data_IF_613412231466
#
_entry.id   IF_613412231466
#
_cell.length_a   1.000
_cell.length_b   1.000
_cell.length_c   1.000
_cell.angle_alpha   90.00
_cell.angle_beta   90.00
_cell.angle_gamma   90.00
#
_symmetry.space_group_name_H-M   'P 1'
#
loop_
_entity.id
_entity.type
_entity.pdbx_description
1 polymer ?
#
# COMPACT_ATOMS: atom_id res chain seq x y z
N UNK A 1 -14.99 -24.28 -14.08
CA UNK A 1 -14.66 -23.31 -14.96
C UNK A 1 -13.19 -23.31 -15.27
N UNK A 2 -12.46 -23.73 -15.90
CA UNK A 2 -10.61 -23.85 -15.79
C UNK A 2 -10.21 -22.96 -16.20
N UNK A 3 -9.50 -22.11 -16.02
CA UNK A 3 -8.87 -21.15 -16.66
C UNK A 3 -7.82 -21.59 -17.25
N UNK A 4 -7.25 -21.74 -18.63
CA UNK A 4 -6.58 -22.04 -18.91
C UNK A 4 -5.14 -21.34 -18.87
N UNK A 5 -4.22 -21.85 -18.22
CA UNK A 5 -2.52 -21.59 -17.82
C UNK A 5 -2.09 -21.14 -18.88
N UNK A 6 -2.37 -19.97 -19.73
CA UNK A 6 -1.78 -19.81 -20.96
C UNK A 6 0.18 -19.70 -20.85
N UNK A 7 0.84 -20.70 -21.64
CA UNK A 7 2.03 -20.79 -20.94
C UNK A 7 2.66 -20.02 -22.37
N UNK A 8 2.67 -18.53 -22.14
CA UNK A 8 3.32 -17.21 -22.73
C UNK A 8 2.62 -16.04 -22.02
N UNK A 9 3.71 -16.17 -20.75
CA UNK A 9 4.27 -15.00 -20.33
C UNK A 9 5.03 -14.37 -20.86
N UNK A 10 5.04 -13.63 -21.17
CA UNK A 10 5.84 -12.27 -22.12
C UNK A 10 7.25 -12.33 -21.03
N UNK A 11 8.60 -12.76 -21.25
CA UNK A 11 9.78 -12.44 -20.22
C UNK A 11 10.05 -10.96 -20.12
N UNK A 12 9.23 -9.98 -20.73
CA UNK A 12 8.82 -8.54 -20.58
C UNK A 12 8.66 -7.76 -19.51
N UNK A 13 6.82 -8.92 -19.49
CA UNK A 13 6.27 -8.54 -18.26
C UNK A 13 6.65 -9.10 -16.84
N UNK A 14 7.24 -10.13 -16.63
CA UNK A 14 7.95 -10.83 -15.64
C UNK A 14 8.83 -9.69 -15.57
N UNK A 15 9.73 -9.28 -16.10
CA UNK A 15 10.33 -7.89 -15.57
C UNK A 15 10.10 -6.80 -15.47
N UNK A 16 9.01 -6.35 -15.53
CA UNK A 16 8.42 -5.21 -15.36
C UNK A 16 7.61 -5.51 -13.52
N UNK A 17 6.89 -6.60 -13.69
CA UNK A 17 6.24 -6.77 -12.42
C UNK A 17 7.92 -7.38 -11.50
N UNK A 18 8.99 -7.80 -11.53
CA UNK A 18 9.79 -7.82 -10.69
C UNK A 18 10.38 -6.39 -10.18
N UNK A 19 11.04 -5.64 -11.38
CA UNK A 19 11.50 -4.06 -10.73
C UNK A 19 10.36 -3.39 -10.04
N UNK A 20 8.73 -3.83 -10.41
CA UNK A 20 7.88 -2.94 -9.20
C UNK A 20 8.04 -3.63 -8.24
N UNK A 21 8.20 -4.91 -8.04
CA UNK A 21 8.15 -5.98 -6.49
C UNK A 21 9.56 -4.86 -5.83
N UNK A 22 10.75 -4.62 -6.33
CA UNK A 22 12.00 -4.31 -6.01
C UNK A 22 11.80 -3.02 -5.66
N UNK A 23 11.09 -1.58 -6.46
CA UNK A 23 11.11 -0.97 -5.62
C UNK A 23 10.08 -0.60 -4.48
N UNK A 24 8.96 -1.19 -4.18
CA UNK A 24 8.33 -1.69 -3.25
C UNK A 24 9.15 -1.32 -2.13
N UNK A 25 9.58 -2.69 -1.99
CA UNK A 25 10.53 -3.20 -1.26
C UNK A 25 11.51 -2.40 -0.53
N UNK A 26 11.89 -1.52 -1.32
CA UNK A 26 13.18 -0.52 -1.40
C UNK A 26 12.62 0.95 -0.69
N UNK A 27 11.28 0.86 -1.33
CA UNK A 27 10.31 2.17 -0.56
C UNK A 27 9.89 1.89 0.75
N UNK A 28 9.59 1.07 1.45
CA UNK A 28 9.42 0.33 2.21
C UNK A 28 10.17 -0.01 3.42
N UNK A 29 11.56 -0.42 2.90
CA UNK A 29 12.80 -0.18 3.47
C UNK A 29 13.38 1.58 3.73
N UNK A 30 13.10 1.75 2.71
CA UNK A 30 13.42 3.62 3.30
C UNK A 30 12.85 4.33 4.17
N UNK A 31 10.73 3.90 4.24
CA UNK A 31 10.16 4.06 5.29
C UNK A 31 10.63 3.47 6.60
N UNK A 32 10.65 2.31 6.82
CA UNK A 32 10.84 1.98 8.29
C UNK A 32 12.65 2.37 8.72
N UNK A 33 13.72 2.64 7.51
CA UNK A 33 15.05 3.27 7.83
C UNK A 33 14.56 4.54 8.69
N UNK A 34 13.71 5.20 8.08
CA UNK A 34 13.31 6.93 8.42
C UNK A 34 12.09 7.10 9.59
N UNK A 35 11.40 5.62 9.89
CA UNK A 35 10.81 5.59 10.91
C UNK A 35 11.86 4.89 12.03
N UNK A 36 12.59 4.79 12.08
CA UNK A 36 13.45 4.04 12.90
C UNK A 36 14.46 5.39 13.40
N UNK A 37 15.14 5.89 11.90
CA UNK A 37 16.46 7.42 12.79
C UNK A 37 15.13 8.42 13.67
N UNK A 38 14.11 8.60 13.28
CA UNK A 38 12.81 9.12 14.24
C UNK A 38 12.66 8.50 15.59
N UNK A 39 12.34 7.50 15.46
CA UNK A 39 12.59 7.15 16.60
C UNK A 39 13.61 6.76 17.85
N UNK A 40 15.15 6.97 17.14
CA UNK A 40 15.98 7.01 17.90
C UNK A 40 16.19 8.12 18.02
N UNK A 41 15.79 9.40 17.71
CA UNK A 41 15.94 10.86 17.89
C UNK A 41 15.11 11.37 18.92
N UNK A 42 13.95 10.47 18.49
CA UNK A 42 12.87 10.77 19.69
C UNK A 42 13.42 9.56 21.11
N UNK A 43 13.29 9.91 22.38
CA UNK A 43 13.00 8.97 23.60
C UNK A 43 12.88 7.79 23.00
N UNK A 44 13.97 6.72 23.36
CA UNK A 44 13.61 5.24 22.86
C UNK A 44 12.82 4.67 24.32
N UNK A 45 12.50 5.32 25.14
CA UNK A 45 11.49 4.45 26.08
C UNK A 45 10.32 4.74 25.90
N UNK A 46 10.13 6.06 25.47
CA UNK A 46 8.94 6.37 25.09
C UNK A 46 7.96 5.94 23.28
N UNK A 47 8.59 5.08 22.82
CA UNK A 47 8.55 4.60 21.31
C UNK A 47 7.01 3.67 21.64
N UNK A 48 6.37 3.82 20.93
CA UNK A 48 5.13 3.10 21.07
C UNK A 48 5.17 1.46 20.77
N UNK A 49 4.81 0.41 21.37
CA UNK A 49 5.31 -1.03 21.47
C UNK A 49 4.48 -1.30 19.82
N UNK A 50 3.68 -1.05 19.20
CA UNK A 50 3.09 -1.20 17.76
C UNK A 50 4.28 -0.42 16.57
N UNK A 51 5.15 0.79 17.48
CA UNK A 51 6.08 1.39 16.28
C UNK A 51 7.32 -0.13 16.33
N UNK A 52 7.81 -0.23 17.88
CA UNK A 52 8.86 -1.37 17.68
C UNK A 52 8.56 -2.55 17.29
N UNK A 53 7.19 -2.93 17.10
CA UNK A 53 6.79 -4.23 16.49
C UNK A 53 7.11 -4.30 15.18
N UNK A 54 6.42 -3.24 13.98
CA UNK A 54 6.68 -2.68 12.51
C UNK A 54 8.10 -2.44 12.22
N UNK A 55 9.34 -1.98 13.27
CA UNK A 55 10.16 -1.96 12.81
C UNK A 55 10.61 -3.21 13.02
N UNK A 56 10.25 -4.30 13.66
CA UNK A 56 10.84 -5.17 13.73
C UNK A 56 10.77 -6.26 13.05
N UNK A 57 9.31 -6.43 12.36
CA UNK A 57 9.06 -7.09 11.32
C UNK A 57 9.87 -7.51 9.73
N UNK A 58 10.87 -8.50 9.79
CA UNK A 58 11.65 -9.12 8.86
C UNK A 58 11.36 -9.87 8.02
N UNK A 59 9.96 -10.22 7.47
CA UNK A 59 9.34 -10.56 6.94
C UNK A 59 7.86 -9.82 6.24
N UNK A 60 7.63 -9.42 5.21
CA UNK A 60 6.58 -8.82 5.07
C UNK A 60 5.60 -9.93 4.22
N UNK A 61 4.33 -9.85 4.57
CA UNK A 61 3.05 -10.16 4.10
C UNK A 61 3.14 -9.70 2.25
N UNK A 62 2.92 -10.91 1.64
CA UNK A 62 2.65 -10.03 0.13
C UNK A 62 0.80 -10.28 0.04
N UNK A 63 0.79 -8.99 -0.89
CA UNK A 63 -0.82 -9.40 -0.96
C UNK A 63 -1.33 -9.15 -2.39
N UNK A 64 -1.72 -9.74 -3.34
CA UNK A 64 -2.42 -9.09 -5.02
C UNK A 64 -3.61 -8.63 -4.31
N UNK A 65 -3.40 -7.09 -5.07
CA UNK A 65 -4.63 -6.40 -4.78
C UNK A 65 -4.94 -5.19 -6.34
N UNK A 66 -6.39 -4.76 -5.84
CA UNK A 66 -6.33 -4.19 -7.25
C UNK A 66 -7.11 -2.79 -6.54
N UNK A 67 -7.00 -1.69 -7.11
CA UNK A 67 -6.89 -0.47 -6.38
C UNK A 67 -8.11 0.28 -7.29
N UNK A 68 -9.46 0.65 -6.57
CA UNK A 68 -10.40 1.71 -7.01
C UNK A 68 -9.88 3.22 -7.05
N UNK A 69 -9.84 4.21 -7.62
CA UNK A 69 -9.85 5.09 -7.52
C UNK A 69 -10.83 6.31 -8.08
N UNK A 70 -11.02 7.60 -7.55
CA UNK A 70 -11.91 8.60 -7.75
C UNK A 70 -12.13 9.77 -7.23
N UNK A 71 -12.19 10.80 -7.72
CA UNK A 71 -12.15 12.25 -7.36
C UNK A 71 -11.05 13.26 -7.78
N UNK A 72 -11.39 14.82 -6.82
CA UNK A 72 -10.51 15.70 -7.79
C UNK A 72 -9.83 16.32 -6.42
N UNK A 73 -10.62 16.99 -5.58
CA UNK A 73 -10.59 17.20 -4.32
C UNK A 73 -10.66 16.71 -3.03
N UNK A 74 -11.83 15.38 -3.17
CA UNK A 74 -11.64 14.63 -2.17
C UNK A 74 -11.53 13.52 -3.20
N UNK A 75 -11.04 12.41 -2.64
CA UNK A 75 -10.50 11.08 -4.15
C UNK A 75 -10.92 10.25 -2.93
N UNK A 76 -11.74 9.54 -3.31
CA UNK A 76 -11.73 7.91 -2.40
C UNK A 76 -10.84 6.67 -2.93
N UNK A 77 -10.29 6.20 -1.96
CA UNK A 77 -9.45 4.47 -2.37
C UNK A 77 -9.90 3.72 -1.82
N UNK A 78 -10.02 2.67 -3.03
CA UNK A 78 -10.49 1.25 -2.53
C UNK A 78 -9.25 0.41 -3.06
N UNK A 79 -8.74 -0.46 -1.97
CA UNK A 79 -7.69 -1.37 -2.01
C UNK A 79 -8.23 -2.51 -1.84
N UNK A 80 -8.22 -3.56 -2.70
CA UNK A 80 -9.10 -4.24 -2.39
C UNK A 80 -8.30 -5.95 -2.86
N UNK A 81 -7.88 -6.69 -1.92
CA UNK A 81 -6.79 -7.81 -1.97
C UNK A 81 -7.82 -9.21 -2.65
N UNK A 82 -7.17 -9.50 -4.06
CA UNK A 82 -7.49 -10.19 -4.58
C UNK A 82 -8.22 -11.49 -4.10
N UNK A 83 -7.10 -12.08 -3.60
CA UNK A 83 -7.10 -13.37 -2.87
C UNK A 83 -7.85 -13.49 -1.78
N UNK A 84 -8.59 -12.48 -0.64
CA UNK A 84 -8.76 -12.58 0.33
C UNK A 84 -10.24 -11.53 0.65
N UNK A 85 -11.32 -11.64 1.47
CA UNK A 85 -12.14 -11.22 1.52
C UNK A 85 -12.14 -9.76 2.42
N UNK A 86 -10.96 -8.82 1.85
CA UNK A 86 -10.67 -8.13 2.84
C UNK A 86 -10.36 -6.68 1.96
N UNK A 87 -10.94 -5.78 2.07
CA UNK A 87 -10.52 -4.42 1.56
C UNK A 87 -10.12 -3.08 2.42
N UNK A 88 -9.83 -2.25 2.05
CA UNK A 88 -8.99 -0.73 2.54
C UNK A 88 -9.57 0.24 1.97
N UNK A 89 -10.87 0.91 2.57
CA UNK A 89 -11.52 2.08 2.45
C UNK A 89 -11.03 3.06 3.21
N UNK A 90 -10.52 4.06 1.70
CA UNK A 90 -9.75 5.37 2.36
C UNK A 90 -10.69 6.71 1.72
N UNK A 91 -10.72 7.75 2.42
CA UNK A 91 -10.82 8.73 2.18
C UNK A 91 -10.08 10.17 2.34
N UNK A 92 -9.43 10.74 1.05
CA UNK A 92 -8.20 11.27 0.95
C UNK A 92 -8.75 13.33 0.93
N UNK A 93 -8.02 13.97 1.16
CA UNK A 93 -7.77 15.43 0.55
C UNK A 93 -6.93 15.67 -0.43
N UNK A 94 -6.83 16.24 -1.34
CA UNK A 94 -5.55 16.40 -1.43
C UNK A 94 -5.99 17.29 -3.36
N UNK A 95 -4.82 17.32 -3.82
CA UNK A 95 -4.85 17.40 -5.71
C UNK A 95 -4.37 16.27 -5.81
N UNK A 96 -5.49 15.44 -6.59
CA UNK A 96 -5.34 14.09 -7.65
C UNK A 96 -6.29 14.76 -9.00
N UNK A 97 -5.95 14.86 -10.03
CA UNK A 97 -6.77 14.92 -11.16
C UNK A 97 -6.85 13.43 -12.41
N UNK A 98 -8.19 12.35 -12.28
CA UNK A 98 -8.65 11.74 -12.71
C UNK A 98 -8.97 10.47 -11.83
N UNK A 99 -9.12 9.57 -12.69
CA UNK A 99 -9.32 8.27 -11.68
C UNK A 99 -9.10 6.88 -12.37
N UNK A 100 -8.93 5.42 -12.30
CA UNK A 100 -8.82 4.63 -12.84
C UNK A 100 -8.96 3.17 -11.86
N UNK A 101 -8.87 2.31 -12.33
CA UNK A 101 -8.13 0.93 -11.86
C UNK A 101 -6.69 0.22 -12.46
N UNK A 102 -6.19 0.04 -10.97
CA UNK A 102 -4.65 -0.40 -10.96
C UNK A 102 -4.60 -1.74 -10.11
N UNK A 103 -3.59 -2.89 -10.50
CA UNK A 103 -3.69 -4.23 -9.90
C UNK A 103 -2.09 -4.50 -9.80
N UNK A 104 -1.69 -4.91 -8.49
CA UNK A 104 -0.46 -4.62 -8.07
C UNK A 104 -0.22 -5.76 -6.67
N UNK A 105 0.39 -5.22 -6.11
CA UNK A 105 0.95 -5.67 -4.48
C UNK A 105 0.85 -4.93 -3.47
N UNK A 106 0.75 -5.53 -2.60
CA UNK A 106 0.95 -4.91 -0.73
C UNK A 106 1.85 -5.64 0.11
N UNK A 107 2.53 -4.84 0.22
CA UNK A 107 3.53 -5.66 1.58
C UNK A 107 3.40 -4.78 2.61
N UNK A 108 2.86 -5.48 3.69
CA UNK A 108 2.30 -5.39 5.17
C UNK A 108 3.50 -5.96 6.18
N UNK A 109 3.78 -5.18 7.33
CA UNK A 109 4.84 -5.53 8.34
C UNK A 109 3.99 -6.83 9.15
N UNK A 110 2.24 -6.61 8.57
CA UNK A 110 1.53 -7.85 9.65
C UNK A 110 0.85 -8.60 8.52
N UNK A 111 0.45 -9.83 9.09
CA UNK A 111 -0.88 -10.74 8.46
C UNK A 111 -1.86 -9.64 8.03
N UNK A 112 -2.83 -9.20 7.41
CA UNK A 112 -3.95 -8.64 6.88
C UNK A 112 -4.97 -9.14 8.03
N UNK A 113 -5.30 -10.22 8.24
CA UNK A 113 -6.42 -10.67 9.56
C UNK A 113 -5.81 -10.10 10.68
N UNK A 114 -4.34 -9.46 11.02
CA UNK A 114 -4.40 -8.99 11.92
C UNK A 114 -4.76 -7.45 12.39
N UNK A 115 -4.55 -7.07 11.23
CA UNK A 115 -5.18 -5.11 10.87
C UNK A 115 -6.59 -4.93 10.54
N UNK A 116 -7.06 -6.26 10.56
CA UNK A 116 -8.42 -5.75 10.13
C UNK A 116 -9.47 -5.03 11.85
N UNK A 117 -10.21 -3.97 10.81
CA UNK A 117 -10.46 -2.87 11.93
C UNK A 117 -9.69 -2.08 12.21
N UNK A 118 -8.55 -1.99 12.13
CA UNK A 118 -7.85 -0.84 12.36
C UNK A 118 -7.82 0.39 11.35
N UNK A 119 -7.66 1.43 11.96
CA UNK A 119 -8.07 2.91 11.23
C UNK A 119 -6.32 2.77 10.89
N UNK A 120 -5.92 3.41 9.50
CA UNK A 120 -4.58 3.95 8.69
C UNK A 120 -4.98 4.96 8.29
N UNK A 121 -3.86 5.92 8.42
CA UNK A 121 -3.09 6.84 7.82
C UNK A 121 -2.81 6.42 6.41
N UNK A 122 -3.08 6.69 5.18
CA UNK A 122 -2.16 6.67 3.93
C UNK A 122 -1.91 7.85 3.51
N UNK A 123 -0.58 7.69 2.23
CA UNK A 123 -0.66 8.43 1.81
C UNK A 123 -0.35 8.04 -0.03
N UNK A 124 -1.28 8.33 -1.00
CA UNK A 124 -0.60 7.85 -1.66
C UNK A 124 -0.11 8.85 -3.27
N UNK A 125 0.49 8.35 -4.13
CA UNK A 125 1.12 8.63 -5.27
C UNK A 125 0.25 8.05 -6.54
N UNK A 126 0.01 8.89 -7.30
CA UNK A 126 -0.28 8.46 -8.24
C UNK A 126 0.40 9.45 -9.50
N UNK A 127 0.88 8.68 -10.70
CA UNK A 127 1.32 8.31 -11.70
C UNK A 127 0.83 8.27 -12.95
N UNK A 128 0.80 8.90 -14.37
CA UNK A 128 0.51 7.94 -15.98
C UNK A 128 0.71 6.34 -15.30
N UNK A 129 -0.28 5.56 -15.10
CA UNK A 129 0.10 3.88 -15.15
C UNK A 129 0.40 3.03 -14.26
N UNK A 130 1.11 4.06 -12.96
CA UNK A 130 1.66 3.88 -11.53
C UNK A 130 0.74 4.52 -10.70
N UNK A 131 0.48 3.85 -9.50
CA UNK A 131 0.03 4.15 -8.53
C UNK A 131 0.59 3.76 -7.45
N UNK A 132 1.46 4.64 -5.97
CA UNK A 132 2.24 3.61 -5.15
C UNK A 132 1.30 4.30 -3.83
N UNK A 133 1.02 3.24 -2.70
CA UNK A 133 0.46 3.90 -1.49
C UNK A 133 0.86 3.25 -0.03
N UNK A 134 1.41 4.19 0.76
CA UNK A 134 2.02 3.54 1.85
C UNK A 134 0.60 4.30 3.15
N UNK A 135 1.05 3.16 4.07
CA UNK A 135 0.18 3.19 5.11
C UNK A 135 0.79 3.27 6.46
N UNK A 136 0.46 3.80 6.99
CA UNK A 136 1.00 3.99 8.68
C UNK A 136 -0.72 4.13 9.61
N UNK A 137 -0.39 3.22 10.80
CA UNK A 137 -1.01 3.08 11.69
C UNK A 137 -1.52 4.44 12.56
N UNK A 138 -2.71 4.51 13.50
CA UNK A 138 -2.99 5.87 13.99
C UNK A 138 -1.82 6.50 15.31
N UNK A 139 -0.64 5.46 15.39
CA UNK A 139 0.27 5.77 16.21
C UNK A 139 1.10 6.11 15.57
N UNK A 140 1.68 5.95 14.15
CA UNK A 140 2.55 5.66 13.74
C UNK A 140 3.62 5.11 13.29
N UNK A 141 2.86 3.81 13.88
CA UNK A 141 3.96 2.82 12.93
C UNK A 141 3.32 2.24 11.59
N UNK A 142 4.90 1.75 10.82
CA UNK A 142 4.46 1.53 9.39
C UNK A 142 4.07 -0.51 9.25
N UNK A 143 2.45 -0.17 8.80
CA UNK A 143 1.37 -1.47 8.29
C UNK A 143 2.37 -1.55 7.10
N UNK A 144 2.38 -0.83 5.98
CA UNK A 144 3.18 -1.22 4.80
C UNK A 144 2.81 -0.19 3.59
N UNK A 145 3.25 -0.76 2.41
CA UNK A 145 3.41 -0.15 1.32
C UNK A 145 2.82 -0.64 -0.07
N UNK A 146 2.23 -0.52 -1.07
CA UNK A 146 1.86 -0.84 -2.30
C UNK A 146 1.86 -0.47 -3.39
N UNK A 147 2.75 -1.01 -4.31
CA UNK A 147 2.60 -0.79 -5.52
C UNK A 147 1.69 -0.89 -6.47
N UNK A 148 0.80 -0.53 -7.79
CA UNK A 148 -0.01 -1.06 -8.53
C UNK A 148 0.11 -0.15 -10.32
N UNK A 149 0.15 -1.39 -10.83
CA UNK A 149 0.03 -0.39 -12.27
C UNK A 149 -0.82 -1.04 -12.43
N UNK A 150 -1.15 -0.26 -13.92
CA UNK A 150 -2.67 -0.17 -14.73
C UNK A 150 -3.33 1.14 -15.91
N UNK A 151 -4.65 0.54 -15.46
CA UNK A 151 -5.28 2.07 -16.37
C UNK A 151 -5.55 3.25 -15.74
N UNK A 152 -4.83 3.59 -15.15
CA UNK A 152 -4.89 5.07 -14.67
C UNK A 152 -4.23 6.11 -14.77
N UNK A 153 -5.63 7.09 -15.04
CA UNK A 153 -4.85 8.68 -15.92
C UNK A 153 -5.11 9.47 -14.87
N UNK A 154 -5.07 9.15 -13.12
CA UNK A 154 -4.30 9.63 -12.20
C UNK A 154 -3.55 10.38 -12.17
N UNK A 155 -2.79 11.89 -11.94
CA UNK A 155 -1.78 12.60 -11.63
C UNK A 155 -2.10 13.05 -9.75
N UNK A 156 -1.53 12.89 -8.95
CA UNK A 156 -1.46 13.69 -7.72
C UNK A 156 -0.50 12.88 -6.96
N UNK A 157 -0.66 14.13 -5.90
CA UNK A 157 -0.65 13.28 -4.48
C UNK A 157 -1.67 13.89 -3.29
N UNK A 158 -2.07 12.62 -2.90
CA UNK A 158 -3.30 12.69 -1.75
C UNK A 158 -2.79 12.04 -0.42
N UNK A 159 -3.29 12.67 0.44
CA UNK A 159 -3.17 12.49 1.83
C UNK A 159 -4.56 12.17 3.14
N UNK A 160 -4.57 10.81 3.73
CA UNK A 160 -6.25 10.33 4.13
C UNK A 160 -6.00 9.64 5.15
N UNK A 161 -7.30 9.11 5.62
CA UNK A 161 -7.38 7.95 6.50
C UNK A 161 -8.28 6.94 6.04
N UNK A 162 -8.22 5.76 6.21
CA UNK A 162 -9.43 4.33 6.26
C UNK A 162 -9.23 3.88 6.78
N UNK A 163 -9.99 2.95 6.65
CA UNK A 163 -9.94 1.65 7.42
C UNK A 163 -10.16 0.12 7.08
N UNK A 164 -9.45 -0.89 7.09
CA UNK A 164 -8.98 -1.96 6.68
C UNK A 164 -10.59 -2.94 7.01
N UNK A 165 -11.26 -3.30 6.27
CA UNK A 165 -12.51 -3.91 6.51
C UNK A 165 -12.41 -5.41 5.80
N UNK A 166 -13.51 -6.43 6.36
CA UNK A 166 -14.27 -7.52 5.96
C UNK A 166 -15.16 -7.43 4.85
N UNK A 167 -15.21 -7.84 3.73
CA UNK A 167 -16.14 -7.41 2.84
C UNK A 167 -17.23 -8.77 2.81
#
# INVERSE_FOLDING_TARGET
MSFPTDETQDPREQELVDGHSVMAKEALRSLTARTLEIAQKADPENVPEQVKESLAAKEQSEYPVWIGMGGIFEVTLDANFTDLPYTFHGVSGGIALGGGFTWGTAWFNYPIDRIIGWDARFQASFMPGVATINYWGMRGEVIGSMIAGGLTIGVGVVGGQGTFLRR
#
